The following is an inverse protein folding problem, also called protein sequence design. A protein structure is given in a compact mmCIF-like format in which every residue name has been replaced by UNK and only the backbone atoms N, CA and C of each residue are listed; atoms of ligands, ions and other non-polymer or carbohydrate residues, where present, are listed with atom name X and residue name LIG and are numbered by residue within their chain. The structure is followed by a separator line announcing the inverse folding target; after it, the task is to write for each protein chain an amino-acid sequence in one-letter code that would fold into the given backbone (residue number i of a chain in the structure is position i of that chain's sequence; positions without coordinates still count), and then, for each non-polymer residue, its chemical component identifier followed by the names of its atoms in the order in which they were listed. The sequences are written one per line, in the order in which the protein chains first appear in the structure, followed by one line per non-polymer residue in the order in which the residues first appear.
data_IF_683355920076
#
_entry.id   IF_683355920076
#
_cell.length_a   1.000
_cell.length_b   1.000
_cell.length_c   1.000
_cell.angle_alpha   90.00
_cell.angle_beta   90.00
_cell.angle_gamma   90.00
#
_symmetry.space_group_name_H-M   'P 1'
#
loop_
_entity.id
_entity.type
_entity.pdbx_description
1 polymer ?
#
# COMPACT_ATOMS: atom_id res chain seq x y z
N UNK A 1 22.03 57.41 -52.64
CA UNK A 1 22.96 56.67 -52.00
C UNK A 1 23.21 57.06 -50.85
N UNK A 2 22.60 56.19 -49.67
CA UNK A 2 22.87 56.77 -48.58
C UNK A 2 22.63 55.20 -47.75
N UNK A 3 23.12 54.86 -46.37
CA UNK A 3 23.82 53.23 -46.21
C UNK A 3 22.75 52.63 -45.04
N UNK A 4 22.42 51.82 -45.70
CA UNK A 4 21.96 50.93 -44.39
C UNK A 4 22.67 51.12 -43.12
N UNK A 5 22.27 51.23 -41.87
CA UNK A 5 22.58 50.56 -40.61
C UNK A 5 21.29 50.11 -39.60
N UNK A 6 21.01 48.75 -39.74
CA UNK A 6 20.42 48.19 -38.87
C UNK A 6 21.16 47.87 -37.63
N UNK A 7 21.04 48.64 -36.38
CA UNK A 7 21.53 48.49 -34.94
C UNK A 7 20.46 47.12 -34.51
N UNK A 8 21.21 46.22 -34.56
CA UNK A 8 20.96 45.02 -34.09
C UNK A 8 20.86 45.36 -32.05
N UNK A 9 20.24 45.28 -31.27
CA UNK A 9 20.43 45.08 -29.83
C UNK A 9 20.46 44.07 -29.01
N UNK A 10 21.77 43.37 -29.08
CA UNK A 10 21.66 41.97 -28.62
C UNK A 10 21.95 42.08 -26.64
N UNK A 11 21.42 43.32 -25.90
CA UNK A 11 22.14 43.46 -24.69
C UNK A 11 21.19 43.41 -23.78
N UNK A 12 19.87 43.81 -23.66
CA UNK A 12 18.54 43.07 -22.47
C UNK A 12 18.70 41.60 -22.25
N UNK A 13 19.03 40.74 -23.57
CA UNK A 13 18.78 39.57 -23.01
C UNK A 13 19.79 38.96 -21.69
N UNK A 14 20.94 39.07 -22.14
CA UNK A 14 22.07 38.64 -21.56
C UNK A 14 22.11 39.21 -19.74
N UNK A 15 21.50 40.35 -19.83
CA UNK A 15 21.43 41.22 -18.02
C UNK A 15 20.55 40.79 -17.10
N UNK A 16 20.01 39.09 -17.56
CA UNK A 16 19.12 39.04 -16.93
C UNK A 16 19.30 37.72 -16.97
N UNK A 17 20.24 36.82 -17.43
CA UNK A 17 21.23 36.05 -17.12
C UNK A 17 21.75 36.01 -15.82
N UNK A 18 22.48 36.96 -15.74
CA UNK A 18 23.16 37.73 -14.52
C UNK A 18 23.00 37.37 -12.84
N UNK A 19 21.79 37.39 -12.91
CA UNK A 19 21.08 37.68 -11.69
C UNK A 19 20.62 36.56 -10.63
N UNK A 20 21.47 35.78 -10.72
CA UNK A 20 21.02 34.43 -9.41
C UNK A 20 22.36 34.61 -8.62
N UNK A 21 22.11 34.69 -7.59
CA UNK A 21 23.19 34.69 -6.38
C UNK A 21 23.75 33.37 -6.35
N UNK A 22 25.30 33.54 -5.71
CA UNK A 22 25.64 31.59 -5.51
C UNK A 22 24.90 31.31 -4.65
N UNK A 23 24.68 29.87 -5.17
CA UNK A 23 24.72 28.71 -3.92
C UNK A 23 24.92 29.17 -3.16
N UNK A 24 24.88 29.32 -1.73
CA UNK A 24 25.30 28.77 -0.84
C UNK A 24 25.95 27.22 -0.28
N UNK A 25 26.77 26.69 0.08
CA UNK A 25 27.05 25.40 0.62
C UNK A 25 26.53 24.76 1.77
N UNK A 26 25.11 25.59 2.25
CA UNK A 26 24.06 25.10 3.07
C UNK A 26 22.53 24.85 2.27
N UNK A 27 23.32 23.70 1.79
CA UNK A 27 22.51 22.86 1.00
C UNK A 27 21.90 21.79 1.93
N UNK A 28 20.95 23.00 3.07
CA UNK A 28 20.10 21.90 4.38
C UNK A 28 19.64 20.91 3.32
N UNK A 29 20.06 19.41 3.12
CA UNK A 29 19.40 18.60 3.20
C UNK A 29 18.14 18.09 4.24
N UNK A 30 16.98 19.22 3.98
CA UNK A 30 15.68 19.02 4.20
C UNK A 30 15.17 19.64 3.51
N UNK A 31 13.95 18.73 2.69
CA UNK A 31 12.54 19.37 1.99
C UNK A 31 12.38 18.86 0.93
N UNK A 32 13.18 17.86 -0.14
CA UNK A 32 12.57 17.62 -1.33
C UNK A 32 13.04 16.11 -1.35
N UNK A 33 12.83 15.27 -0.74
CA UNK A 33 12.65 13.42 -0.81
C UNK A 33 10.59 13.03 -0.09
N UNK A 34 10.05 13.85 -0.01
CA UNK A 34 8.78 13.35 0.54
C UNK A 34 7.91 14.17 -0.74
N UNK A 35 7.96 14.66 -1.61
CA UNK A 35 7.00 15.30 -2.74
C UNK A 35 6.76 13.95 -3.75
N UNK A 36 7.48 13.17 -4.03
CA UNK A 36 7.58 12.70 -5.59
C UNK A 36 6.26 11.46 -4.92
N UNK A 37 4.67 11.76 -5.42
CA UNK A 37 3.99 10.57 -5.71
C UNK A 37 4.48 9.56 -6.52
N UNK A 38 5.22 8.47 -5.69
CA UNK A 38 5.23 7.18 -6.77
C UNK A 38 4.33 6.84 -7.25
N UNK A 39 4.09 7.12 -8.48
CA UNK A 39 2.69 6.47 -9.01
C UNK A 39 2.73 5.54 -8.75
N UNK A 40 1.18 4.90 -9.13
CA UNK A 40 0.39 3.55 -8.41
C UNK A 40 1.46 2.52 -8.55
N UNK A 41 1.34 1.60 -7.17
CA UNK A 41 2.50 0.66 -7.42
C UNK A 41 1.80 -0.49 -8.22
N UNK A 42 0.22 -0.97 -8.36
CA UNK A 42 0.18 -1.76 -9.05
C UNK A 42 -1.25 -1.25 -10.14
N UNK A 43 -1.26 -1.97 -11.22
CA UNK A 43 -2.30 -1.55 -12.16
C UNK A 43 -3.25 -1.62 -11.82
N UNK A 44 -4.27 -1.20 -12.22
CA UNK A 44 -5.85 -0.88 -12.15
C UNK A 44 -6.65 -2.75 -12.17
N UNK A 45 -5.80 -3.30 -13.07
CA UNK A 45 -6.31 -4.67 -13.13
C UNK A 45 -5.85 -5.41 -11.10
N UNK A 46 -4.62 -5.27 -10.99
CA UNK A 46 -4.42 -6.20 -10.01
C UNK A 46 -4.67 -5.47 -9.25
N UNK A 47 -5.20 -4.59 -9.10
CA UNK A 47 -5.55 -3.54 -7.62
C UNK A 47 -7.26 -3.76 -7.41
N UNK A 48 -7.98 -4.46 -8.83
CA UNK A 48 -9.10 -4.76 -8.33
C UNK A 48 -9.32 -6.27 -8.17
N UNK A 49 -8.12 -7.03 -8.21
CA UNK A 49 -8.15 -8.71 -8.31
C UNK A 49 -7.68 -8.50 -7.02
N UNK A 50 -6.78 -8.04 -6.36
CA UNK A 50 -6.73 -7.70 -4.69
C UNK A 50 -7.69 -7.76 -3.74
N UNK A 51 -8.63 -6.49 -4.21
CA UNK A 51 -10.02 -5.93 -3.72
C UNK A 51 -10.79 -7.17 -3.68
N UNK A 52 -10.87 -7.81 -4.61
CA UNK A 52 -11.92 -8.83 -4.99
C UNK A 52 -11.45 -9.97 -4.12
N UNK A 53 -10.10 -10.76 -4.12
CA UNK A 53 -9.97 -11.63 -3.30
C UNK A 53 -9.76 -10.99 -1.78
N UNK A 54 -9.29 -10.02 -1.54
CA UNK A 54 -9.83 -9.42 -0.04
C UNK A 54 -11.15 -9.53 0.09
N UNK A 55 -12.32 -9.24 -0.29
CA UNK A 55 -13.53 -9.29 -0.59
C UNK A 55 -14.13 -10.63 -0.28
N UNK A 56 -13.59 -11.62 -1.23
CA UNK A 56 -14.15 -13.20 -0.72
C UNK A 56 -13.62 -13.71 0.53
N UNK A 57 -12.49 -13.15 0.89
CA UNK A 57 -11.59 -13.87 1.97
C UNK A 57 -12.22 -13.43 3.06
N UNK A 58 -13.13 -11.76 3.29
CA UNK A 58 -13.85 -11.67 4.30
C UNK A 58 -15.06 -12.20 4.71
N UNK A 59 -15.47 -12.29 3.29
CA UNK A 59 -16.96 -12.82 3.28
C UNK A 59 -17.07 -14.59 3.67
N UNK A 60 -15.82 -14.93 3.13
CA UNK A 60 -15.54 -16.60 3.81
C UNK A 60 -15.17 -16.96 5.08
N UNK A 61 -14.83 -15.83 5.51
CA UNK A 61 -13.87 -15.50 7.26
C UNK A 61 -15.54 -15.35 8.01
N UNK A 62 -16.65 -14.35 7.64
CA UNK A 62 -17.32 -14.11 8.10
C UNK A 62 -18.53 -15.54 8.21
N UNK A 63 -18.58 -16.48 6.88
CA UNK A 63 -19.38 -17.57 7.01
C UNK A 63 -18.50 -18.26 8.28
N UNK A 64 -17.42 -18.60 7.81
CA UNK A 64 -16.49 -19.34 9.07
C UNK A 64 -17.03 -19.45 10.63
N UNK A 65 -16.89 -17.72 10.94
CA UNK A 65 -16.36 -17.60 12.02
C UNK A 65 -17.91 -17.47 12.68
N UNK A 66 -18.92 -17.38 11.62
CA UNK A 66 -20.48 -17.66 12.00
C UNK A 66 -20.44 -19.08 11.96
N UNK A 67 -20.34 -20.51 11.70
CA UNK A 67 -20.11 -21.60 11.68
C UNK A 67 -19.54 -22.26 12.57
N UNK A 68 -18.43 -21.90 13.15
CA UNK A 68 -17.99 -21.84 14.46
C UNK A 68 -18.41 -21.42 15.78
N UNK A 69 -18.77 -20.12 15.70
CA UNK A 69 -19.89 -19.82 16.92
C UNK A 69 -20.93 -20.46 17.07
N UNK A 70 -21.66 -20.71 15.57
CA UNK A 70 -22.78 -21.46 16.00
C UNK A 70 -23.12 -23.26 16.25
N UNK A 71 -21.19 -23.92 15.58
CA UNK A 71 -22.07 -25.20 15.54
C UNK A 71 -20.36 -25.48 15.87
N UNK A 72 -19.42 -25.06 16.84
CA UNK A 72 -17.89 -25.23 17.22
C UNK A 72 -18.06 -27.62 16.95
N UNK A 73 -18.79 -27.64 18.05
CA UNK A 73 -18.61 -29.08 18.00
C UNK A 73 -18.99 -30.04 16.68
N UNK A 74 -19.46 -29.30 16.12
CA UNK A 74 -19.77 -30.04 14.81
C UNK A 74 -18.33 -30.10 13.75
N UNK A 75 -18.20 -29.04 14.01
CA UNK A 75 -17.10 -28.83 13.04
C UNK A 75 -15.59 -29.38 13.81
N UNK A 76 -15.55 -29.40 15.05
CA UNK A 76 -14.74 -30.39 15.21
C UNK A 76 -14.69 -32.04 15.52
N UNK A 77 -15.78 -32.16 15.36
CA UNK A 77 -16.08 -33.79 15.18
C UNK A 77 -16.21 -34.75 13.85
N UNK A 78 -16.45 -33.26 12.77
CA UNK A 78 -16.26 -33.64 11.37
C UNK A 78 -14.87 -33.33 10.42
N UNK A 79 -14.04 -32.32 11.36
CA UNK A 79 -13.05 -31.72 10.38
C UNK A 79 -11.74 -32.01 11.44
N UNK A 80 -11.89 -32.31 12.65
CA UNK A 80 -11.05 -32.12 13.69
C UNK A 80 -10.62 -30.77 13.82
N UNK A 81 -9.92 -30.48 15.17
CA UNK A 81 -9.08 -28.87 15.63
C UNK A 81 -7.90 -28.94 14.33
N UNK A 82 -7.40 -29.82 14.33
CA UNK A 82 -6.04 -29.33 13.28
C UNK A 82 -6.18 -28.95 12.03
N UNK A 83 -7.58 -29.49 11.46
CA UNK A 83 -8.06 -28.85 9.88
C UNK A 83 -9.10 -27.40 9.89
N UNK A 84 -9.46 -27.56 11.24
CA UNK A 84 -10.40 -26.55 11.21
C UNK A 84 -9.34 -24.98 11.29
N UNK A 85 -8.03 -25.32 12.26
CA UNK A 85 -6.64 -24.47 12.07
C UNK A 85 -6.25 -23.83 11.18
N UNK A 86 -5.91 -24.95 10.49
CA UNK A 86 -5.69 -24.89 8.81
C UNK A 86 -6.38 -23.93 7.98
N UNK A 87 -7.49 -24.01 8.10
CA UNK A 87 -8.96 -23.42 7.64
C UNK A 87 -8.96 -21.89 7.38
N UNK A 88 -8.90 -22.01 9.20
CA UNK A 88 -8.78 -20.79 9.76
C UNK A 88 -7.46 -19.63 8.74
N UNK A 89 -6.30 -20.24 9.26
CA UNK A 89 -4.76 -19.91 9.07
C UNK A 89 -4.73 -19.99 7.57
N UNK A 90 -5.59 -20.17 6.45
CA UNK A 90 -5.69 -19.84 4.81
C UNK A 90 -6.58 -18.37 4.99
N UNK A 91 -7.70 -18.61 5.18
CA UNK A 91 -8.82 -17.53 5.88
C UNK A 91 -8.15 -16.25 6.11
N UNK A 92 -7.24 -15.94 7.15
CA UNK A 92 -6.17 -15.57 7.74
C UNK A 92 -5.50 -14.51 6.79
N UNK A 93 -4.84 -15.51 6.22
CA UNK A 93 -3.58 -15.56 4.78
C UNK A 93 -4.06 -14.31 4.22
N UNK A 94 -5.61 -15.05 3.37
CA UNK A 94 -6.36 -14.86 2.85
C UNK A 94 -6.78 -12.95 2.54
N UNK A 95 -6.51 -12.89 3.82
CA UNK A 95 -7.22 -11.18 4.20
C UNK A 95 -5.99 -10.23 4.24
N UNK A 96 -4.92 -10.99 4.99
CA UNK A 96 -3.65 -10.40 5.79
C UNK A 96 -2.75 -10.02 4.48
N UNK A 97 -2.69 -11.00 3.44
CA UNK A 97 -1.79 -10.82 2.23
C UNK A 97 -2.09 -9.55 1.30
N UNK A 98 -3.17 -9.64 0.72
CA UNK A 98 -4.10 -8.40 0.29
C UNK A 98 -4.27 -6.97 1.13
N UNK A 99 -4.49 -7.08 2.25
CA UNK A 99 -4.36 -6.20 3.19
C UNK A 99 -2.66 -5.74 2.92
N UNK A 100 -1.63 -6.49 3.37
CA UNK A 100 -0.26 -5.79 3.42
C UNK A 100 -0.08 -4.98 1.98
N UNK A 101 -0.57 -5.86 0.87
CA UNK A 101 -0.39 -5.48 -0.16
C UNK A 101 -0.71 -3.80 -1.17
N UNK A 102 -2.31 -3.69 -0.34
CA UNK A 102 -3.03 -2.65 -0.31
C UNK A 102 -2.10 -1.83 0.53
N UNK A 103 -1.77 -1.84 1.36
CA UNK A 103 -1.20 -0.97 2.51
C UNK A 103 0.06 -0.46 2.07
N UNK A 104 0.63 -1.19 1.62
CA UNK A 104 2.42 -0.63 0.13
C UNK A 104 1.92 0.05 -0.80
N UNK A 105 0.93 -0.26 -1.30
CA UNK A 105 -0.23 0.46 -2.45
C UNK A 105 -0.21 2.28 -1.77
N UNK A 106 -0.86 2.16 -0.84
CA UNK A 106 -1.69 3.46 -0.10
C UNK A 106 -0.67 4.12 -0.16
N UNK A 107 0.65 3.37 1.08
CA UNK A 107 1.71 4.09 1.78
C UNK A 107 2.47 4.77 0.70
N UNK A 108 2.48 4.63 -0.79
CA UNK A 108 3.51 4.67 -1.55
C UNK A 108 2.82 6.31 -2.81
N UNK A 109 1.44 6.47 -2.51
CA UNK A 109 0.62 6.95 -3.59
C UNK A 109 0.40 8.64 -2.64
N UNK A 110 0.51 8.17 -1.32
CA UNK A 110 0.07 9.42 -0.48
C UNK A 110 1.54 9.47 0.73
N UNK A 111 1.83 10.79 0.90
CA UNK A 111 2.85 11.22 1.81
C UNK A 111 1.80 11.43 3.22
N UNK A 112 0.67 11.47 3.44
CA UNK A 112 -0.24 11.54 4.50
C UNK A 112 -0.82 10.14 4.68
N UNK A 113 -1.33 9.49 5.75
CA UNK A 113 -1.98 8.28 6.39
C UNK A 113 -3.12 8.48 5.82
N UNK A 114 -3.34 7.95 4.61
CA UNK A 114 -4.80 7.99 4.21
C UNK A 114 -5.90 6.75 4.57
N UNK A 115 -7.49 7.34 4.95
CA UNK A 115 -7.79 6.09 5.84
C UNK A 115 -7.66 4.79 5.84
N UNK A 116 -8.13 4.78 4.53
CA UNK A 116 -7.61 3.45 3.40
C UNK A 116 -6.52 2.56 4.35
N UNK A 117 -5.33 3.21 4.41
CA UNK A 117 -4.21 3.01 4.84
C UNK A 117 -4.24 2.68 5.88
N UNK A 118 -4.92 2.99 6.79
CA UNK A 118 -5.73 2.70 8.37
C UNK A 118 -6.13 1.42 8.48
N UNK A 119 -7.25 1.52 7.61
CA UNK A 119 -7.74 -0.02 7.17
C UNK A 119 -7.60 -1.04 7.36
N UNK A 120 -6.37 -0.98 5.77
CA UNK A 120 -5.64 -1.86 5.87
C UNK A 120 -4.83 -2.37 6.77
N UNK A 121 -4.28 -1.71 7.36
CA UNK A 121 -2.99 -1.87 8.52
C UNK A 121 -3.65 -2.65 9.49
N UNK A 122 -5.16 -1.98 10.16
CA UNK A 122 -5.80 -2.77 11.41
C UNK A 122 -6.39 -4.00 10.93
N UNK A 123 -6.42 -4.30 9.52
CA UNK A 123 -7.05 -5.53 9.21
C UNK A 123 -6.32 -6.24 8.90
N UNK A 124 -4.62 -6.31 8.49
CA UNK A 124 -3.55 -7.16 8.71
C UNK A 124 -3.26 -7.18 9.80
N UNK A 125 -3.11 -6.48 10.77
CA UNK A 125 -2.95 -6.68 11.96
C UNK A 125 -3.77 -7.93 13.08
N UNK A 126 -4.93 -7.20 12.66
CA UNK A 126 -6.20 -8.28 13.18
C UNK A 126 -6.05 -9.78 12.39
N UNK A 127 -6.07 -10.19 11.26
CA UNK A 127 -5.38 -11.24 10.85
C UNK A 127 -4.36 -11.90 10.79
N UNK A 128 -3.18 -11.00 10.96
CA UNK A 128 -1.68 -11.58 11.17
C UNK A 128 -1.81 -12.43 12.71
N UNK A 129 -2.38 -11.39 14.28
CA UNK A 129 -2.95 -12.16 15.17
C UNK A 129 -4.09 -13.23 15.47
N UNK A 130 -4.88 -12.99 14.73
CA UNK A 130 -5.35 -14.46 14.52
C UNK A 130 -5.06 -15.60 14.02
N UNK A 131 -4.25 -14.98 12.67
CA UNK A 131 -3.69 -16.51 11.81
C UNK A 131 -2.48 -16.83 12.08
N UNK A 132 -1.60 -16.09 12.52
CA UNK A 132 -0.32 -16.38 13.20
C UNK A 132 -0.11 -17.44 13.91
N UNK A 133 -0.85 -17.74 15.23
CA UNK A 133 -0.88 -18.89 15.93
C UNK A 133 -1.48 -20.49 15.10
N UNK A 134 -2.49 -20.07 14.54
CA UNK A 134 -3.23 -21.13 13.45
C UNK A 134 -2.16 -21.95 12.32
N UNK A 135 -1.43 -20.96 12.02
CA UNK A 135 -0.23 -21.53 11.21
C UNK A 135 0.90 -22.23 11.62
N UNK A 136 1.08 -21.90 13.06
CA UNK A 136 2.20 -22.72 13.54
C UNK A 136 1.84 -23.50 14.35
N UNK A 137 0.60 -23.60 15.05
CA UNK A 137 0.31 -24.97 15.31
C UNK A 137 -0.63 -26.09 13.80
N UNK A 138 -0.71 -25.11 12.72
CA UNK A 138 -1.04 -26.36 11.95
C UNK A 138 0.15 -26.93 10.76
N UNK A 139 1.51 -26.42 11.46
CA UNK A 139 2.85 -26.79 10.69
C UNK A 139 3.38 -27.57 11.86
N UNK A 140 3.57 -27.65 12.84
CA UNK A 140 4.15 -28.12 13.95
C UNK A 140 3.56 -29.63 14.34
N UNK A 141 2.41 -29.45 14.34
CA UNK A 141 1.60 -30.90 14.42
C UNK A 141 1.03 -31.51 13.88
#
# INVERSE_FOLDING_TARGET
MGYHTRVMKPAEKILRSLKRPPKTLFEKETEDSYARAKGPLFSRRVFRALLAVFGVSLMLSMDWFGLLLLNSRGVFDQMGALNALRVTAALMAGIAVPSALLMLHYGRLYTYTSEENVFFSITFALSFLLGSPCVLVGIFA
#
